data_IF_147939779814
#
_entry.id   IF_147939779814
#
_cell.length_a   1.000
_cell.length_b   1.000
_cell.length_c   1.000
_cell.angle_alpha   90.00
_cell.angle_beta   90.00
_cell.angle_gamma   90.00
#
_symmetry.space_group_name_H-M   'P 1'
#
loop_
_entity.id
_entity.type
_entity.pdbx_description
1 polymer ?
#
# COMPACT_ATOMS: atom_id res chain seq x y z
N UNK A 1 36.09 28.33 28.34
CA UNK A 1 35.00 27.07 28.20
C UNK A 1 33.92 26.90 27.79
N UNK A 2 32.89 28.41 27.86
CA UNK A 2 31.58 28.54 27.33
C UNK A 2 31.54 28.89 26.00
N UNK A 3 32.31 28.67 25.35
CA UNK A 3 32.14 28.71 23.73
C UNK A 3 32.09 27.39 23.39
N UNK A 4 32.55 26.62 23.72
CA UNK A 4 32.94 24.96 23.45
C UNK A 4 31.52 24.61 23.68
N UNK A 5 30.60 24.59 24.53
CA UNK A 5 29.79 23.81 24.92
C UNK A 5 28.74 24.35 23.87
N UNK A 6 28.45 25.57 23.28
CA UNK A 6 27.40 26.12 22.23
C UNK A 6 27.94 25.58 20.91
N UNK A 7 28.92 25.22 20.38
CA UNK A 7 29.31 24.67 19.44
C UNK A 7 28.81 22.99 19.72
N UNK A 8 28.89 22.50 20.25
CA UNK A 8 28.21 21.08 20.38
C UNK A 8 26.86 20.60 20.49
N UNK A 9 26.20 21.87 21.04
CA UNK A 9 24.26 21.95 21.13
C UNK A 9 24.18 22.26 19.77
N UNK A 10 24.77 23.17 18.88
CA UNK A 10 24.71 23.64 17.24
C UNK A 10 24.70 22.30 16.37
N UNK A 11 25.21 21.49 16.66
CA UNK A 11 26.19 19.79 15.71
C UNK A 11 24.63 19.27 15.88
N UNK A 12 24.56 18.83 17.17
CA UNK A 12 23.21 18.00 17.79
C UNK A 12 21.75 18.36 17.15
N UNK A 13 21.72 19.69 16.80
CA UNK A 13 20.05 20.10 16.08
C UNK A 13 20.01 19.66 14.97
N UNK A 14 21.34 19.56 13.96
CA UNK A 14 21.08 19.19 12.71
C UNK A 14 21.58 17.74 12.48
N UNK A 15 21.55 16.89 13.57
CA UNK A 15 21.57 15.75 13.38
C UNK A 15 19.73 15.03 13.25
N UNK A 16 19.07 16.08 13.62
CA UNK A 16 17.54 15.99 14.42
C UNK A 16 16.51 16.03 13.02
N UNK A 17 16.92 16.74 12.01
CA UNK A 17 16.57 16.74 10.54
C UNK A 17 16.29 15.80 9.16
N UNK A 18 16.70 14.53 10.03
CA UNK A 18 16.57 13.48 8.77
C UNK A 18 15.23 12.40 8.93
N UNK A 19 14.22 12.56 9.54
CA UNK A 19 13.29 11.84 9.26
C UNK A 19 12.08 12.54 8.45
N UNK A 20 11.99 12.54 7.22
CA UNK A 20 11.40 12.80 5.82
C UNK A 20 10.18 12.12 6.03
N UNK A 21 8.80 12.37 6.04
CA UNK A 21 7.96 11.13 5.93
C UNK A 21 7.49 11.63 4.57
N UNK A 22 7.72 10.49 4.10
CA UNK A 22 7.84 10.44 2.80
C UNK A 22 6.30 9.89 1.97
N UNK A 23 5.50 9.83 1.36
CA UNK A 23 4.35 9.37 1.34
C UNK A 23 3.27 9.86 1.40
N UNK A 24 1.98 9.36 0.56
CA UNK A 24 0.71 10.03 0.68
C UNK A 24 0.11 9.84 2.25
N UNK A 25 -0.06 10.24 2.67
CA UNK A 25 -1.20 10.34 4.27
C UNK A 25 -2.61 10.24 4.10
N UNK A 26 -3.55 9.12 4.20
CA UNK A 26 -4.47 9.06 4.49
C UNK A 26 -5.23 9.79 4.79
N UNK A 27 -6.75 10.07 4.72
CA UNK A 27 -7.66 11.46 5.11
C UNK A 27 -8.30 10.49 6.40
N UNK A 28 -8.38 9.49 6.63
CA UNK A 28 -9.17 8.89 7.70
C UNK A 28 -10.51 8.04 7.50
N UNK A 29 -10.99 8.70 5.85
CA UNK A 29 -12.09 8.60 5.52
C UNK A 29 -12.22 7.11 5.40
N UNK A 30 -12.21 5.67 5.40
CA UNK A 30 -12.51 4.49 5.22
C UNK A 30 -13.70 4.47 4.00
N UNK A 31 -12.93 3.99 3.22
CA UNK A 31 -14.10 3.17 1.88
C UNK A 31 -13.75 2.32 1.14
N UNK A 32 -14.63 1.77 0.47
CA UNK A 32 -14.42 0.04 -0.62
C UNK A 32 -14.85 0.76 -1.53
N UNK A 33 -13.45 0.60 -2.26
CA UNK A 33 -13.65 0.71 -3.72
C UNK A 33 -13.90 -0.93 -4.44
N UNK A 34 -15.19 -1.20 -5.36
CA UNK A 34 -15.38 -2.03 -5.81
C UNK A 34 -14.81 -2.54 -7.04
N UNK A 35 -14.20 -2.99 -8.38
CA UNK A 35 -13.39 -3.05 -9.65
C UNK A 35 -14.26 -4.31 -9.67
N UNK A 36 -14.35 -3.56 -11.40
CA UNK A 36 -14.79 -5.07 -12.31
C UNK A 36 -13.30 -5.60 -12.48
N UNK A 37 -13.17 -6.96 -12.54
CA UNK A 37 -12.29 -7.44 -13.02
C UNK A 37 -12.10 -9.02 -13.86
N UNK A 38 -11.71 -9.13 -14.55
CA UNK A 38 -11.40 -10.48 -15.51
C UNK A 38 -11.26 -12.04 -14.26
N UNK A 39 -11.37 -13.10 -15.25
CA UNK A 39 -10.81 -14.53 -14.37
C UNK A 39 -9.19 -13.99 -14.31
N UNK A 40 -8.82 -14.79 -12.70
CA UNK A 40 -6.88 -14.95 -12.87
C UNK A 40 -6.83 -16.17 -12.27
N UNK A 41 -5.94 -16.56 -12.29
CA UNK A 41 -5.19 -17.45 -11.53
C UNK A 41 -4.15 -17.50 -10.14
N UNK A 42 -3.64 -16.37 -10.66
CA UNK A 42 -2.34 -15.48 -9.85
C UNK A 42 -2.36 -14.23 -9.70
N UNK A 43 -1.86 -14.00 -8.25
CA UNK A 43 -1.66 -12.46 -8.06
C UNK A 43 -0.30 -12.45 -7.70
N UNK A 44 0.45 -11.35 -8.06
CA UNK A 44 1.14 -10.88 -7.74
C UNK A 44 1.05 -9.27 -7.39
N UNK A 45 1.59 -8.77 -5.66
CA UNK A 45 1.36 -7.78 -5.43
C UNK A 45 2.52 -6.84 -4.98
N UNK A 46 2.84 -5.76 -5.41
CA UNK A 46 4.17 -4.40 -5.04
C UNK A 46 2.69 -3.58 -3.91
N UNK A 47 3.50 -3.66 -2.57
CA UNK A 47 2.34 -2.71 -1.35
C UNK A 47 2.04 -3.29 -0.51
N UNK A 48 1.82 -2.42 0.33
CA UNK A 48 1.40 -2.68 1.56
C UNK A 48 -0.09 -3.13 2.10
N UNK A 49 -0.45 -4.94 1.83
CA UNK A 49 -1.48 -5.27 1.41
C UNK A 49 -2.03 -6.26 2.11
N UNK A 50 -3.44 -6.14 2.82
CA UNK A 50 -3.43 -7.45 3.85
C UNK A 50 -4.90 -8.09 2.53
N UNK A 51 -4.01 -8.95 2.11
CA UNK A 51 -4.91 -9.87 1.26
C UNK A 51 -6.10 -10.98 2.16
N UNK A 52 -7.17 -11.17 1.45
CA UNK A 52 -8.33 -12.25 1.78
C UNK A 52 -8.26 -12.89 0.65
N UNK A 53 -8.07 -14.25 0.08
CA UNK A 53 -8.97 -15.01 -1.07
C UNK A 53 -9.85 -15.52 -0.43
N UNK A 54 -10.80 -15.70 -1.71
CA UNK A 54 -12.08 -16.18 -1.38
C UNK A 54 -12.36 -16.88 -2.85
N UNK A 55 -12.61 -17.94 -2.47
CA UNK A 55 -13.62 -19.09 -3.61
C UNK A 55 -14.75 -18.01 -4.56
N UNK A 56 -14.86 -17.94 -5.39
CA UNK A 56 -15.87 -17.28 -6.41
C UNK A 56 -15.37 -16.79 -7.81
N UNK A 57 -16.57 -16.35 -8.19
CA UNK A 57 -16.64 -15.05 -9.42
C UNK A 57 -15.84 -14.42 -8.99
N UNK A 58 -15.22 -13.92 -10.21
CA UNK A 58 -13.97 -13.04 -10.40
C UNK A 58 -14.92 -12.13 -9.80
N UNK A 59 -14.12 -10.88 -8.16
CA UNK A 59 -13.83 -9.86 -7.96
C UNK A 59 -12.84 -9.67 -7.19
N UNK A 60 -12.69 -7.97 -7.34
CA UNK A 60 -12.11 -6.96 -6.21
C UNK A 60 -12.33 -5.63 -5.46
N UNK A 61 -12.38 -5.77 -4.05
CA UNK A 61 -13.23 -5.04 -3.28
C UNK A 61 -11.72 -4.52 -2.78
N UNK A 62 -11.23 -3.24 -2.36
CA UNK A 62 -10.43 -2.54 -2.27
C UNK A 62 -10.72 -1.36 -0.83
N UNK A 63 -10.49 -1.79 0.50
CA UNK A 63 -11.09 -1.13 1.27
C UNK A 63 -9.67 -0.60 2.16
N UNK A 64 -10.11 0.92 1.95
CA UNK A 64 -8.68 1.74 2.77
C UNK A 64 -9.02 3.17 2.70
N UNK A 65 -8.88 4.29 3.33
CA UNK A 65 -8.93 6.08 3.22
C UNK A 65 -9.17 6.37 1.37
N UNK A 66 -9.87 7.04 1.47
CA UNK A 66 -10.74 6.98 0.55
C UNK A 66 -9.72 8.09 -0.37
N UNK A 67 -8.75 8.91 -0.15
CA UNK A 67 -7.66 9.85 -0.72
C UNK A 67 -6.52 8.72 -1.36
N UNK A 68 -6.63 7.64 -0.92
CA UNK A 68 -5.57 6.42 -1.22
C UNK A 68 -5.79 5.50 -2.71
N UNK A 69 -7.37 5.65 -2.59
CA UNK A 69 -8.01 4.39 -3.34
C UNK A 69 -7.26 4.86 -4.93
N UNK A 70 -6.97 5.80 -5.44
CA UNK A 70 -6.84 6.23 -6.71
C UNK A 70 -5.22 5.57 -6.98
N UNK A 71 -4.24 5.99 -5.84
CA UNK A 71 -2.65 5.21 -5.86
C UNK A 71 -2.91 3.95 -6.24
N UNK A 72 -4.00 3.09 -5.74
CA UNK A 72 -3.75 1.71 -5.88
C UNK A 72 -4.25 1.54 -7.42
N UNK A 73 -3.51 0.45 -7.95
CA UNK A 73 -3.72 0.01 -9.52
C UNK A 73 -3.68 -1.44 -9.43
N UNK A 74 -4.87 -1.60 -10.37
CA UNK A 74 -4.87 -3.02 -10.96
C UNK A 74 -4.74 -3.17 -11.88
N UNK A 75 -4.62 -4.54 -12.60
CA UNK A 75 -4.32 -5.28 -13.60
C UNK A 75 -4.36 -6.25 -13.76
N UNK A 76 -4.49 -7.24 -14.99
CA UNK A 76 -5.01 -8.65 -15.24
C UNK A 76 -3.64 -8.32 -16.29
N UNK A 77 -2.79 -9.49 -16.68
CA UNK A 77 -2.45 -10.00 -17.88
C UNK A 77 -1.80 -11.61 -17.62
N UNK A 78 -2.32 -12.18 -18.68
CA UNK A 78 -2.13 -13.36 -18.85
C UNK A 78 -3.66 -14.06 -17.83
N UNK A 79 -3.08 -14.98 -16.75
CA UNK A 79 -3.90 -15.32 -15.32
C UNK A 79 -3.43 -14.61 -14.24
N UNK A 80 -2.73 -13.71 -14.25
CA UNK A 80 -1.72 -12.89 -12.88
C UNK A 80 -2.73 -11.73 -12.74
N UNK A 81 -3.37 -11.48 -11.74
CA UNK A 81 -3.76 -10.43 -11.34
C UNK A 81 -2.58 -9.10 -10.30
N UNK A 82 -2.25 -8.25 -11.10
CA UNK A 82 -1.31 -7.58 -10.29
C UNK A 82 -1.85 -6.22 -10.15
N UNK A 83 -1.31 -5.98 -8.51
CA UNK A 83 -1.75 -5.27 -7.62
C UNK A 83 -0.58 -4.24 -6.97
N UNK A 84 -0.61 -3.24 -7.52
CA UNK A 84 0.73 -2.42 -7.24
C UNK A 84 0.09 -1.09 -6.93
N UNK A 85 1.04 -0.14 -5.88
CA UNK A 85 0.72 1.22 -5.59
C UNK A 85 1.66 2.23 -6.40
N UNK A 86 1.07 3.36 -6.42
CA UNK A 86 1.57 3.87 -7.96
C UNK A 86 3.09 5.04 -6.76
N UNK A 87 2.62 5.31 -5.62
CA UNK A 87 3.38 6.36 -4.31
C UNK A 87 3.43 5.21 -3.05
N UNK A 88 4.38 6.09 -2.67
CA UNK A 88 4.27 5.39 -1.19
C UNK A 88 3.21 5.64 -0.34
N UNK A 89 2.30 4.71 0.34
CA UNK A 89 1.03 5.24 0.80
C UNK A 89 0.90 4.96 2.07
N UNK A 90 0.59 5.98 3.11
CA UNK A 90 0.51 5.91 4.42
C UNK A 90 -0.64 5.65 4.99
N UNK A 91 -1.28 4.64 4.54
CA UNK A 91 -2.85 4.69 5.75
C UNK A 91 -3.31 4.82 6.44
N UNK A 92 -3.71 5.29 6.73
CA UNK A 92 -4.42 5.47 8.77
C UNK A 92 -4.85 4.44 9.41
N UNK A 93 -5.15 3.44 8.28
CA UNK A 93 -5.47 1.85 8.69
C UNK A 93 -4.82 0.77 7.39
N UNK A 94 -4.93 -0.18 7.73
CA UNK A 94 -4.52 -1.42 7.14
C UNK A 94 -5.29 -0.87 5.28
N UNK A 95 -4.27 -1.45 4.01
CA UNK A 95 -5.30 -1.58 2.70
C UNK A 95 -5.78 -2.76 3.02
N UNK A 96 -7.24 -3.03 3.42
CA UNK A 96 -7.56 -4.78 2.98
C UNK A 96 -8.18 -4.64 1.88
N UNK A 97 -7.68 -5.55 1.38
CA UNK A 97 -8.11 -6.20 -0.50
C UNK A 97 -8.74 -7.44 -0.13
N UNK A 98 -9.67 -7.62 -0.87
CA UNK A 98 -10.79 -9.02 -0.85
C UNK A 98 -10.39 -9.05 -2.10
N UNK A 99 -10.44 -10.76 -2.54
CA UNK A 99 -10.15 -11.00 -4.19
C UNK A 99 -10.98 -12.07 -3.91
N UNK A 100 -11.77 -12.49 -5.26
CA UNK A 100 -12.04 -14.13 -5.70
C UNK A 100 -12.39 -14.49 -6.89
N UNK A 101 -11.88 -15.65 -6.80
CA UNK A 101 -11.28 -15.91 -8.39
C UNK A 101 -11.83 -17.96 -8.47
N UNK A 102 -12.41 -18.07 -9.45
CA UNK A 102 -13.03 -19.77 -9.40
C UNK A 102 -11.61 -20.73 -9.22
N UNK A 103 -10.29 -20.13 -9.73
CA UNK A 103 -8.61 -20.87 -9.16
C UNK A 103 -7.83 -19.68 -8.70
N UNK A 104 -7.25 -21.08 -8.21
CA UNK A 104 -6.05 -20.78 -7.11
C UNK A 104 -4.98 -21.34 -7.66
N UNK A 105 -3.73 -20.81 -7.76
CA UNK A 105 -2.69 -21.71 -8.73
C UNK A 105 -1.33 -20.77 -8.25
N UNK A 106 -1.21 -19.50 -7.63
CA UNK A 106 -0.02 -18.93 -6.93
C UNK A 106 -0.21 -17.59 -6.13
N UNK A 107 0.29 -17.20 -5.73
CA UNK A 107 0.11 -15.51 -5.01
C UNK A 107 1.57 -15.42 -4.75
N UNK A 108 2.75 -14.03 -4.87
CA UNK A 108 3.43 -13.48 -5.22
C UNK A 108 3.43 -12.14 -4.43
N UNK A 109 4.02 -12.09 -3.17
CA UNK A 109 3.38 -10.73 -2.56
C UNK A 109 4.92 -10.16 -2.03
N UNK A 110 5.20 -9.17 -2.57
CA UNK A 110 6.04 -8.10 -2.60
C UNK A 110 5.82 -6.74 -1.40
N UNK A 111 6.16 -6.15 -0.73
CA UNK A 111 5.96 -5.20 0.27
C UNK A 111 7.23 -5.22 0.96
N UNK A 112 7.02 -3.53 1.72
CA UNK A 112 8.06 -3.69 2.56
C UNK A 112 7.36 -2.72 4.08
#
# INVERSE_FOLDING_TARGET
MKKITISVIVACLVLAAGCRWVGIRGNGHIKTDERTIGAFANIDTSGQFQIEWQNGAPALRITTDENLLSYIDNHISGDTLYLDTREQLRPTHSIKVVISSPTRAGAKLSGA
#
